data_IF_732695609235
#
_entry.id   IF_732695609235
#
_cell.length_a   1.000
_cell.length_b   1.000
_cell.length_c   1.000
_cell.angle_alpha   90.00
_cell.angle_beta   90.00
_cell.angle_gamma   90.00
#
_symmetry.space_group_name_H-M   'P 1'
#
loop_
_entity.id
_entity.type
_entity.pdbx_description
1 polymer ?
#
# COMPACT_ATOMS: atom_id res chain seq x y z
N UNK A 1 42.15 1.94 31.94
CA UNK A 1 40.90 2.16 33.78
C UNK A 1 40.16 1.54 32.78
N UNK A 2 39.29 1.54 31.41
CA UNK A 2 38.68 1.11 30.84
C UNK A 2 38.61 -0.69 30.45
N UNK A 3 39.71 -0.39 29.91
CA UNK A 3 40.00 -1.92 29.09
C UNK A 3 40.31 -2.55 30.35
N UNK A 4 40.41 -2.92 31.80
CA UNK A 4 40.48 -3.48 32.26
C UNK A 4 39.03 -4.35 33.01
N UNK A 5 37.68 -3.34 33.35
CA UNK A 5 36.32 -3.12 33.19
C UNK A 5 35.90 -4.18 32.20
N UNK A 6 36.16 -3.32 31.17
CA UNK A 6 35.99 -4.62 30.00
C UNK A 6 36.15 -6.17 29.73
N UNK A 7 37.50 -6.59 30.10
CA UNK A 7 38.10 -7.64 30.54
C UNK A 7 37.59 -8.46 31.51
N UNK A 8 37.08 -8.16 32.59
CA UNK A 8 36.32 -8.50 33.73
C UNK A 8 34.92 -8.79 33.72
N UNK A 9 34.40 -7.66 32.76
CA UNK A 9 32.62 -8.02 32.82
C UNK A 9 32.80 -9.60 31.31
N UNK A 10 33.42 -9.24 30.51
CA UNK A 10 33.55 -10.32 29.26
C UNK A 10 33.60 -12.22 30.68
N UNK A 11 35.15 -12.26 31.17
CA UNK A 11 35.64 -13.26 32.16
C UNK A 11 34.22 -13.87 33.16
N UNK A 12 33.08 -12.48 33.59
CA UNK A 12 31.87 -12.66 34.13
C UNK A 12 31.06 -13.39 33.37
N UNK A 13 30.87 -13.05 31.90
CA UNK A 13 29.68 -13.43 31.24
C UNK A 13 29.88 -14.90 30.74
N UNK A 14 31.20 -15.15 30.64
CA UNK A 14 31.53 -16.53 30.28
C UNK A 14 31.35 -17.70 31.25
N UNK A 15 31.93 -16.82 32.52
CA UNK A 15 31.55 -17.90 33.88
C UNK A 15 30.03 -17.83 34.22
N UNK A 16 29.54 -17.41 34.03
CA UNK A 16 27.54 -17.58 34.25
C UNK A 16 26.96 -17.46 33.44
N UNK A 17 27.30 -18.73 32.12
CA UNK A 17 26.96 -18.95 30.83
C UNK A 17 25.62 -19.38 30.76
N UNK A 18 25.18 -19.69 31.91
CA UNK A 18 23.31 -20.45 31.33
C UNK A 18 22.72 -18.88 31.36
N UNK A 19 23.09 -18.04 32.86
CA UNK A 19 22.43 -17.17 32.93
C UNK A 19 22.15 -15.89 32.18
N UNK A 20 23.61 -15.87 31.75
CA UNK A 20 23.95 -14.97 30.56
C UNK A 20 23.03 -15.30 29.42
N UNK A 21 23.09 -16.82 28.72
CA UNK A 21 22.46 -17.22 27.54
C UNK A 21 20.67 -16.55 27.63
N UNK A 22 20.27 -17.19 28.72
CA UNK A 22 18.81 -16.55 29.32
C UNK A 22 18.69 -15.33 29.27
N UNK A 23 19.23 -14.31 29.49
CA UNK A 23 19.35 -12.66 29.98
C UNK A 23 19.59 -12.40 28.11
N UNK A 24 20.56 -12.79 27.49
CA UNK A 24 20.62 -12.23 25.93
C UNK A 24 19.75 -12.86 25.10
N UNK A 25 19.21 -14.05 24.93
CA UNK A 25 17.80 -14.83 23.93
C UNK A 25 16.71 -13.96 24.39
N UNK A 26 16.09 -13.89 25.77
CA UNK A 26 15.35 -12.59 26.02
C UNK A 26 15.09 -11.61 25.59
N UNK A 27 16.24 -10.52 25.48
CA UNK A 27 16.74 -9.34 25.55
C UNK A 27 16.50 -9.54 23.47
N UNK A 28 16.92 -10.39 23.25
CA UNK A 28 17.30 -10.52 21.70
C UNK A 28 16.21 -10.67 20.97
N UNK A 29 15.08 -11.79 21.30
CA UNK A 29 14.17 -12.16 21.00
C UNK A 29 13.19 -10.78 21.27
N UNK A 30 13.01 -9.62 22.67
CA UNK A 30 11.99 -8.73 22.52
C UNK A 30 12.45 -7.16 21.48
N UNK A 31 13.90 -7.43 21.51
CA UNK A 31 14.74 -6.41 20.30
C UNK A 31 13.70 -6.71 18.77
N UNK A 32 14.38 -7.69 18.61
CA UNK A 32 14.00 -8.91 17.40
C UNK A 32 12.05 -8.74 17.22
N UNK A 33 10.96 -8.69 18.33
CA UNK A 33 9.97 -8.40 17.91
C UNK A 33 9.45 -7.02 17.47
N UNK A 34 9.71 -6.10 18.47
CA UNK A 34 10.12 -4.61 18.46
C UNK A 34 10.68 -4.45 17.11
N UNK A 35 11.95 -4.61 16.49
CA UNK A 35 11.99 -4.60 15.57
C UNK A 35 11.13 -4.62 14.21
N UNK A 36 10.73 -6.09 14.38
CA UNK A 36 9.53 -6.27 13.33
C UNK A 36 8.19 -5.75 13.15
N UNK A 37 7.72 -5.26 14.42
CA UNK A 37 6.44 -4.12 14.52
C UNK A 37 7.06 -2.87 14.03
N UNK A 38 8.07 -2.50 14.04
CA UNK A 38 8.38 -1.29 13.91
C UNK A 38 8.52 -1.35 11.88
N UNK A 39 9.01 -2.33 11.38
CA UNK A 39 9.37 -2.48 10.01
C UNK A 39 8.06 -2.85 9.33
N UNK A 40 7.06 -3.26 10.00
CA UNK A 40 5.77 -3.40 9.74
C UNK A 40 5.14 -2.25 9.35
N UNK A 41 5.10 -1.48 11.15
CA UNK A 41 4.38 -0.19 10.77
C UNK A 41 5.19 0.86 9.31
N UNK A 42 6.15 0.74 9.69
CA UNK A 42 7.02 1.74 8.85
C UNK A 42 6.57 1.49 7.47
N UNK A 43 6.20 0.01 6.93
CA UNK A 43 5.58 -0.76 5.77
C UNK A 43 4.53 0.07 5.63
N UNK A 44 3.67 -0.32 6.07
CA UNK A 44 1.78 0.43 6.23
C UNK A 44 1.75 1.60 6.13
N UNK A 45 2.62 2.59 6.85
CA UNK A 45 2.57 3.88 6.68
C UNK A 45 3.88 4.47 5.15
N UNK A 46 4.33 3.92 4.95
CA UNK A 46 4.90 4.12 4.05
C UNK A 46 3.95 4.23 2.34
N UNK A 47 2.92 3.34 2.48
CA UNK A 47 2.42 3.20 1.07
C UNK A 47 1.64 4.22 0.39
N UNK A 48 1.39 4.71 1.11
CA UNK A 48 0.62 6.38 0.76
C UNK A 48 1.58 7.91 1.18
N UNK A 49 2.68 8.03 1.07
CA UNK A 49 3.31 8.79 1.39
C UNK A 49 4.53 9.33 0.00
N UNK A 50 3.99 8.78 -1.48
CA UNK A 50 5.17 8.74 -2.72
C UNK A 50 4.52 10.12 -3.38
N UNK A 51 3.31 10.61 -3.43
CA UNK A 51 2.94 11.51 -3.94
C UNK A 51 3.36 13.32 -3.36
N UNK A 52 3.69 14.15 -4.29
CA UNK A 52 4.48 15.60 -3.91
C UNK A 52 3.70 15.95 -2.85
N UNK A 53 2.25 15.97 -2.93
CA UNK A 53 0.94 16.55 -1.83
C UNK A 53 -0.09 15.39 -1.16
N UNK A 54 0.30 14.57 -0.61
CA UNK A 54 -0.54 13.16 -0.50
C UNK A 54 -1.81 13.77 0.47
N UNK A 55 -1.73 15.17 1.35
CA UNK A 55 -2.76 15.82 2.13
C UNK A 55 -3.79 16.04 1.56
N UNK A 56 -3.62 16.75 0.30
CA UNK A 56 -4.74 17.22 -0.75
C UNK A 56 -4.95 16.32 -1.69
N UNK A 57 -4.48 15.06 -2.01
CA UNK A 57 -5.42 13.79 -2.75
C UNK A 57 -6.52 13.22 -2.00
N UNK A 58 -7.57 13.01 -2.27
CA UNK A 58 -8.71 12.48 -1.83
C UNK A 58 -9.40 11.84 -2.54
N UNK A 59 -10.03 10.28 -2.14
CA UNK A 59 -10.94 9.60 -2.99
C UNK A 59 -11.97 9.51 -2.61
N UNK A 60 -13.20 9.73 -3.32
CA UNK A 60 -14.27 9.50 -3.16
C UNK A 60 -15.05 8.54 -3.05
N UNK A 61 -15.62 8.21 -2.37
CA UNK A 61 -16.16 6.57 -1.81
C UNK A 61 -18.00 7.05 -1.64
N UNK A 62 -18.49 5.79 -2.11
CA UNK A 62 -19.93 5.87 -1.79
C UNK A 62 -20.10 5.26 -0.27
N UNK A 63 -20.84 5.81 0.62
CA UNK A 63 -21.63 5.10 1.80
C UNK A 63 -22.62 4.64 1.31
N UNK A 64 -22.67 3.22 1.84
CA UNK A 64 -24.06 2.35 1.58
C UNK A 64 -24.66 2.14 3.19
N UNK A 65 -26.25 2.65 3.52
CA UNK A 65 -26.37 2.13 4.75
C UNK A 65 -27.43 1.29 4.79
N UNK A 66 -27.42 -0.13 5.61
CA UNK A 66 -28.15 -1.50 5.57
C UNK A 66 -28.47 -1.08 6.72
N UNK A 67 -29.98 -1.69 7.09
CA UNK A 67 -30.21 -1.78 8.40
C UNK A 67 -29.28 -1.89 9.52
N UNK A 68 -28.30 -3.14 9.45
CA UNK A 68 -27.69 -3.63 10.10
C UNK A 68 -26.19 -3.27 10.17
N UNK A 69 -25.75 -2.20 9.02
CA UNK A 69 -24.58 -1.65 9.06
C UNK A 69 -24.39 -0.67 8.06
N UNK A 70 -23.37 -0.17 8.00
CA UNK A 70 -22.96 1.09 7.18
C UNK A 70 -21.89 0.63 6.34
N UNK A 71 -21.90 0.04 5.01
CA UNK A 71 -20.59 0.16 3.90
C UNK A 71 -19.89 0.83 3.48
N UNK A 72 -19.03 0.76 2.78
CA UNK A 72 -17.82 1.82 2.10
C UNK A 72 -17.87 1.27 0.52
N UNK A 73 -18.64 1.79 -0.18
CA UNK A 73 -17.94 1.11 -1.72
C UNK A 73 -17.03 2.28 -2.62
N UNK A 74 -15.71 1.89 -3.57
CA UNK A 74 -15.15 2.60 -4.04
C UNK A 74 -15.54 2.88 -5.27
N UNK A 75 -16.78 2.78 -5.70
CA UNK A 75 -17.25 3.47 -6.78
C UNK A 75 -18.15 4.61 -6.55
N UNK A 76 -18.37 5.85 -7.67
CA UNK A 76 -19.47 6.73 -7.87
C UNK A 76 -20.10 6.50 -8.84
N UNK A 77 -21.07 7.24 -8.73
CA UNK A 77 -21.99 7.24 -10.03
C UNK A 77 -21.51 8.28 -10.95
N UNK A 78 -21.62 7.63 -12.59
CA UNK A 78 -20.59 7.57 -13.67
C UNK A 78 -20.85 9.57 -13.57
N UNK A 79 -22.02 10.08 -13.91
CA UNK A 79 -21.57 11.66 -14.15
C UNK A 79 -21.13 12.75 -12.83
N UNK A 80 -21.08 11.84 -11.50
CA UNK A 80 -20.07 12.39 -10.42
C UNK A 80 -18.89 13.41 -10.26
N UNK A 81 -18.27 12.91 -11.45
CA UNK A 81 -16.74 14.13 -12.09
C UNK A 81 -17.72 15.02 -12.51
N UNK A 82 -18.09 15.02 -13.52
CA UNK A 82 -18.56 16.28 -13.70
C UNK A 82 -19.35 17.18 -13.11
N UNK A 83 -20.23 16.35 -12.21
CA UNK A 83 -20.82 17.52 -11.18
C UNK A 83 -20.06 18.01 -10.01
N UNK A 84 -19.03 17.61 -10.02
CA UNK A 84 -17.96 17.99 -8.94
C UNK A 84 -16.53 18.86 -9.61
N UNK A 85 -16.66 18.50 -11.10
CA UNK A 85 -15.86 19.98 -11.62
C UNK A 85 -17.00 20.98 -11.96
N UNK A 86 -18.18 21.18 -11.92
CA UNK A 86 -18.88 22.04 -12.67
C UNK A 86 -19.26 23.19 -10.84
N UNK A 87 -19.87 22.33 -9.71
CA UNK A 87 -19.78 22.82 -8.86
C UNK A 87 -18.73 23.36 -8.17
N UNK A 88 -17.69 22.85 -7.72
CA UNK A 88 -16.62 23.20 -7.32
C UNK A 88 -15.22 23.14 -8.19
N UNK A 89 -15.45 24.16 -8.86
CA UNK A 89 -13.98 24.40 -9.98
C UNK A 89 -12.67 24.24 -9.39
N UNK A 90 -12.76 24.87 -8.14
CA UNK A 90 -11.29 24.96 -7.35
C UNK A 90 -10.70 23.71 -7.26
N UNK A 91 -11.68 22.45 -7.35
CA UNK A 91 -10.88 20.91 -6.90
C UNK A 91 -10.36 20.36 -8.23
N UNK A 92 -9.63 19.47 -8.36
CA UNK A 92 -8.60 18.82 -9.56
C UNK A 92 -9.64 17.68 -9.13
N UNK A 93 -10.31 17.07 -9.98
CA UNK A 93 -11.02 15.91 -10.37
C UNK A 93 -10.43 15.02 -11.17
N UNK A 94 -10.19 14.01 -10.99
CA UNK A 94 -9.93 12.67 -11.98
C UNK A 94 -10.92 11.70 -12.27
N UNK A 95 -11.25 10.93 -13.12
CA UNK A 95 -11.58 9.34 -12.55
C UNK A 95 -10.66 8.03 -12.99
N UNK A 96 -11.36 7.17 -12.47
CA UNK A 96 -10.70 5.82 -13.28
C UNK A 96 -11.50 4.83 -13.10
N UNK A 97 -11.78 4.06 -14.19
CA UNK A 97 -12.51 3.27 -14.56
C UNK A 97 -11.88 1.18 -14.39
N UNK A 98 -12.69 0.96 -14.02
CA UNK A 98 -11.48 -0.54 -13.82
C UNK A 98 -12.10 -1.22 -14.11
N UNK A 99 -12.08 -2.53 -14.87
CA UNK A 99 -12.65 -3.96 -15.31
C UNK A 99 -11.80 -4.84 -14.76
N UNK A 100 -12.07 -5.18 -13.89
CA UNK A 100 -11.47 -6.93 -12.84
C UNK A 100 -11.39 -8.19 -14.25
N UNK A 101 -10.34 -8.90 -14.14
CA UNK A 101 -10.63 -9.96 -15.08
C UNK A 101 -10.62 -9.90 -16.52
N UNK A 102 -10.05 -8.98 -17.02
CA UNK A 102 -10.57 -8.37 -18.27
C UNK A 102 -9.84 -9.45 -19.06
N UNK A 103 -9.98 -9.99 -20.24
CA UNK A 103 -9.96 -10.68 -21.42
C UNK A 103 -9.40 -9.90 -22.71
N UNK A 104 -8.03 -9.39 -22.80
CA UNK A 104 -7.40 -8.93 -24.46
C UNK A 104 -7.51 -9.63 -25.35
N UNK A 105 -8.14 -9.43 -26.54
CA UNK A 105 -8.26 -9.89 -27.52
C UNK A 105 -7.58 -9.13 -29.14
N UNK A 106 -6.39 -9.31 -29.39
CA UNK A 106 -5.74 -9.00 -30.49
C UNK A 106 -5.67 -9.79 -31.84
N UNK A 107 -6.52 -9.12 -32.32
CA UNK A 107 -6.86 -9.71 -33.72
C UNK A 107 -6.03 -9.54 -34.29
N UNK A 108 -5.24 -10.46 -35.34
CA UNK A 108 -4.74 -11.01 -36.57
C UNK A 108 -5.06 -10.85 -37.83
N UNK A 109 -4.55 -9.76 -38.50
CA UNK A 109 -4.27 -9.27 -39.77
C UNK A 109 -4.27 -10.26 -40.96
N UNK A 110 -3.72 -11.56 -40.86
CA UNK A 110 -4.35 -12.32 -41.16
C UNK A 110 -5.69 -12.90 -41.67
N UNK A 111 -6.17 -13.13 -42.96
CA UNK A 111 -7.53 -13.99 -43.18
C UNK A 111 -7.22 -15.09 -42.85
N UNK A 112 -8.07 -15.94 -41.58
CA UNK A 112 -8.19 -16.70 -40.66
C UNK A 112 -7.61 -17.09 -39.66
N UNK A 113 -6.58 -16.23 -39.25
CA UNK A 113 -5.64 -16.20 -37.77
C UNK A 113 -6.29 -16.58 -36.69
N UNK A 114 -6.24 -17.66 -35.91
CA UNK A 114 -7.13 -17.62 -34.18
C UNK A 114 -6.43 -15.93 -33.64
N UNK A 115 -7.50 -15.01 -32.73
CA UNK A 115 -6.67 -13.95 -32.35
C UNK A 115 -6.28 -14.62 -31.35
N UNK A 116 -5.38 -13.67 -30.92
CA UNK A 116 -4.61 -14.07 -29.69
C UNK A 116 -5.18 -13.26 -28.00
N UNK A 117 -5.50 -14.14 -27.07
CA UNK A 117 -6.09 -13.90 -26.14
C UNK A 117 -4.94 -13.37 -24.93
N UNK A 118 -5.60 -12.64 -24.17
CA UNK A 118 -4.58 -12.23 -22.71
C UNK A 118 -5.68 -12.44 -21.86
N UNK A 119 -5.24 -12.93 -20.65
CA UNK A 119 -6.58 -12.94 -19.79
C UNK A 119 -4.87 -11.94 -18.56
N UNK A 120 -5.91 -10.57 -18.52
CA UNK A 120 -5.05 -9.96 -17.24
C UNK A 120 -5.84 -9.72 -16.28
N UNK A 121 -5.24 -10.74 -14.98
CA UNK A 121 -6.13 -10.88 -13.96
C UNK A 121 -6.18 -9.31 -13.02
N UNK A 122 -5.61 -8.77 -12.74
CA UNK A 122 -5.47 -7.20 -12.70
C UNK A 122 -6.87 -6.31 -13.30
N UNK A 123 -7.01 -6.78 -14.63
CA UNK A 123 -7.83 -5.98 -15.18
C UNK A 123 -7.35 -4.85 -16.19
N UNK A 124 -8.11 -4.32 -17.25
CA UNK A 124 -8.15 -3.32 -17.99
C UNK A 124 -8.83 -1.79 -16.58
N UNK A 125 -7.56 -0.90 -17.05
CA UNK A 125 -7.98 0.65 -15.98
C UNK A 125 -7.97 1.52 -17.51
N UNK A 126 -9.18 2.38 -17.07
CA UNK A 126 -9.29 3.67 -18.16
C UNK A 126 -9.40 5.00 -16.93
N UNK A 127 -8.58 5.45 -17.30
CA UNK A 127 -8.32 6.94 -16.82
C UNK A 127 -7.96 8.14 -18.01
N UNK A 128 -8.38 9.08 -16.96
CA UNK A 128 -8.25 10.57 -17.85
C UNK A 128 -6.69 10.94 -17.74
N UNK A 129 -6.52 12.00 -18.95
CA UNK A 129 -4.81 12.59 -19.00
C UNK A 129 -4.68 13.51 -17.33
N UNK A 130 -5.72 13.96 -16.88
CA UNK A 130 -5.61 14.87 -15.80
C UNK A 130 -5.07 13.82 -14.54
N UNK A 131 -5.32 12.45 -14.76
CA UNK A 131 -4.62 11.46 -13.74
C UNK A 131 -3.17 11.76 -13.00
N UNK A 132 -2.66 11.84 -14.60
CA UNK A 132 -1.27 11.84 -14.03
C UNK A 132 -1.02 13.69 -13.98
N UNK A 133 -1.26 14.21 -13.83
CA UNK A 133 -1.13 15.86 -12.91
C UNK A 133 -1.86 15.84 -11.50
N UNK A 134 -2.50 15.13 -11.67
CA UNK A 134 -2.94 15.13 -10.09
C UNK A 134 -1.98 14.20 -8.89
N UNK A 135 -0.97 13.13 -9.56
CA UNK A 135 0.11 13.03 -8.75
C UNK A 135 1.42 13.37 -8.84
N UNK A 136 1.80 14.22 -9.31
CA UNK A 136 2.86 15.27 -9.77
C UNK A 136 3.34 16.73 -9.35
#
# INVERSE_FOLDING_TARGET
MFSTSFLVGIRNLLRHQYYTLLNVVGLAVGLACALLIWVFVRFESSFDQFHAHPDRIYRVVTELRFDDHTGHQSGVHMPFPEVLRTDFPEVKVTQLFHYSGSQVTVPDERKNATPKMFHEEAGVFFMEPEFFKLFN
#
